data_IF_297679603452
#
_entry.id   IF_297679603452
#
_cell.length_a   1.000
_cell.length_b   1.000
_cell.length_c   1.000
_cell.angle_alpha   90.00
_cell.angle_beta   90.00
_cell.angle_gamma   90.00
#
_symmetry.space_group_name_H-M   'P 1'
#
loop_
_entity.id
_entity.type
_entity.pdbx_description
1 polymer ?
#
# COMPACT_ATOMS: atom_id res chain seq x y z
N UNK A 1 14.32 -21.29 3.62
CA UNK A 1 13.13 -21.99 2.81
C UNK A 1 11.55 -21.40 3.02
N UNK A 2 11.25 -21.24 2.14
CA UNK A 2 9.59 -20.17 2.08
C UNK A 2 8.89 -21.10 2.30
N UNK A 3 7.73 -20.41 2.90
CA UNK A 3 7.11 -21.68 3.44
C UNK A 3 5.91 -22.30 2.36
N UNK A 4 5.48 -23.37 2.22
CA UNK A 4 4.24 -24.25 1.32
C UNK A 4 3.44 -23.49 0.43
N UNK A 5 3.29 -22.39 1.40
CA UNK A 5 1.80 -21.67 0.74
C UNK A 5 2.54 -20.28 0.16
N UNK A 6 3.80 -20.10 0.60
CA UNK A 6 4.64 -18.58 -0.11
C UNK A 6 4.56 -18.57 -1.39
N UNK A 7 4.72 -17.48 -2.13
CA UNK A 7 4.26 -17.26 -3.45
C UNK A 7 6.14 -17.42 -4.25
N UNK A 8 6.46 -17.78 -5.21
CA UNK A 8 7.91 -18.42 -5.63
C UNK A 8 7.96 -18.20 -6.48
N UNK A 9 8.91 -16.64 -6.97
CA UNK A 9 9.29 -16.68 -8.21
C UNK A 9 9.09 -17.40 -9.60
N UNK A 10 9.81 -18.57 -9.01
CA UNK A 10 9.89 -19.31 -10.31
C UNK A 10 8.35 -20.01 -10.83
N UNK A 11 7.43 -19.84 -10.23
CA UNK A 11 6.39 -20.34 -10.58
C UNK A 11 5.73 -19.01 -10.74
N UNK A 12 5.95 -17.98 -11.02
CA UNK A 12 5.22 -16.89 -11.08
C UNK A 12 4.83 -17.05 -12.22
N UNK A 13 3.74 -16.65 -13.13
CA UNK A 13 2.29 -16.45 -13.87
C UNK A 13 2.94 -15.54 -14.99
N UNK A 14 4.12 -14.42 -14.98
CA UNK A 14 5.03 -13.51 -15.57
C UNK A 14 4.04 -12.31 -15.61
N UNK A 15 4.45 -11.67 -16.83
CA UNK A 15 4.03 -10.41 -17.26
C UNK A 15 3.08 -10.33 -18.50
N UNK A 16 2.23 -9.23 -18.28
CA UNK A 16 1.44 -8.99 -19.53
C UNK A 16 2.67 -8.64 -21.10
N UNK A 17 3.17 -7.79 -21.28
CA UNK A 17 4.47 -7.57 -21.61
C UNK A 17 5.86 -9.22 -21.66
N UNK A 18 6.11 -9.51 -22.89
CA UNK A 18 6.85 -10.37 -22.88
C UNK A 18 8.45 -9.78 -22.53
N UNK A 19 8.99 -10.27 -21.59
CA UNK A 19 10.90 -9.58 -21.39
C UNK A 19 11.28 -10.65 -21.18
N UNK A 20 12.71 -10.22 -21.31
CA UNK A 20 13.73 -11.37 -20.80
C UNK A 20 13.71 -11.33 -19.46
N UNK A 21 13.82 -12.20 -19.03
CA UNK A 21 14.08 -12.76 -17.24
C UNK A 21 15.69 -11.92 -17.14
N UNK A 22 16.07 -11.49 -15.42
CA UNK A 22 17.30 -10.81 -15.06
C UNK A 22 17.53 -12.17 -14.71
N UNK A 23 19.25 -12.22 -14.76
CA UNK A 23 19.94 -12.85 -14.41
C UNK A 23 20.38 -12.43 -12.82
N UNK A 24 20.26 -11.56 -12.27
CA UNK A 24 20.59 -11.23 -10.83
C UNK A 24 19.49 -10.69 -10.00
N UNK A 25 18.42 -10.73 -10.59
CA UNK A 25 17.01 -10.40 -9.80
C UNK A 25 16.14 -10.79 -9.86
N UNK A 26 14.85 -11.65 -8.95
CA UNK A 26 13.92 -12.31 -9.05
C UNK A 26 12.68 -11.09 -9.92
N UNK A 27 12.10 -12.07 -10.29
CA UNK A 27 10.28 -10.74 -10.63
C UNK A 27 9.89 -9.63 -9.95
N UNK A 28 9.98 -10.29 -8.62
CA UNK A 28 9.14 -9.42 -7.64
C UNK A 28 10.71 -8.20 -7.26
N UNK A 29 11.71 -8.43 -7.08
CA UNK A 29 12.72 -7.59 -7.18
C UNK A 29 12.46 -6.46 -8.25
N UNK A 30 12.55 -6.82 -9.23
CA UNK A 30 12.50 -6.05 -10.34
C UNK A 30 10.78 -5.22 -10.58
N UNK A 31 9.97 -5.73 -9.78
CA UNK A 31 8.85 -5.31 -9.75
C UNK A 31 8.76 -3.58 -8.52
N UNK A 32 9.65 -4.35 -7.55
CA UNK A 32 10.04 -3.61 -6.11
C UNK A 32 10.71 -1.93 -7.31
N UNK A 33 11.40 -2.67 -7.70
CA UNK A 33 12.33 -1.23 -8.16
C UNK A 33 11.99 -0.54 -9.35
N UNK A 34 10.69 -1.07 -10.04
CA UNK A 34 10.27 -0.59 -11.24
C UNK A 34 9.22 0.72 -10.66
N UNK A 35 8.54 0.22 -9.23
CA UNK A 35 7.58 0.93 -8.20
C UNK A 35 8.13 1.89 -7.75
N UNK A 36 9.68 1.89 -7.07
CA UNK A 36 10.85 2.75 -6.45
C UNK A 36 10.67 4.09 -7.68
N UNK A 37 11.35 3.48 -8.86
CA UNK A 37 11.67 4.61 -10.03
C UNK A 37 10.19 5.09 -10.90
N UNK A 38 8.99 5.02 -10.86
CA UNK A 38 8.11 5.35 -10.72
C UNK A 38 7.89 6.75 -10.82
N UNK A 39 7.23 7.57 -11.59
CA UNK A 39 6.91 8.80 -11.47
C UNK A 39 5.67 9.43 -10.41
N UNK A 40 5.01 8.31 -10.49
CA UNK A 40 3.61 7.87 -9.10
C UNK A 40 4.44 7.68 -7.71
N UNK A 41 5.01 7.16 -7.56
CA UNK A 41 5.63 6.74 -6.52
C UNK A 41 6.64 8.06 -5.86
N UNK A 42 7.05 8.40 -6.96
CA UNK A 42 7.76 9.65 -6.52
C UNK A 42 7.01 10.94 -5.92
N UNK A 43 5.54 10.95 -6.83
CA UNK A 43 4.59 12.09 -6.56
C UNK A 43 4.21 11.99 -4.67
N UNK A 44 3.91 10.41 -4.19
CA UNK A 44 3.65 10.02 -2.72
C UNK A 44 4.76 10.63 -1.93
N UNK A 45 5.54 11.79 -2.05
CA UNK A 45 6.48 12.30 -1.47
C UNK A 45 5.69 14.11 -0.93
N UNK A 46 4.67 14.38 -1.61
CA UNK A 46 3.86 15.34 -2.14
C UNK A 46 2.37 15.33 -1.60
N UNK A 47 2.21 14.10 -1.16
CA UNK A 47 0.62 13.69 -0.80
C UNK A 47 0.30 13.52 0.43
N UNK A 48 -0.25 14.08 1.27
CA UNK A 48 -0.83 13.73 2.80
C UNK A 48 -1.63 12.68 3.22
N UNK A 49 -1.00 12.61 4.10
CA UNK A 49 -1.26 10.93 4.73
C UNK A 49 -2.22 11.75 6.29
N UNK A 50 -3.85 11.30 5.84
CA UNK A 50 -3.98 12.60 6.96
C UNK A 50 -3.84 14.22 7.57
N UNK A 51 -3.12 14.59 7.87
CA UNK A 51 -2.45 16.00 7.74
C UNK A 51 -1.89 17.03 6.59
N UNK A 52 -2.39 17.75 6.19
CA UNK A 52 -1.86 18.69 5.44
C UNK A 52 0.10 18.71 5.73
N UNK A 53 0.73 18.44 4.98
CA UNK A 53 2.15 18.93 5.25
C UNK A 53 3.13 20.37 4.88
N UNK A 54 2.00 21.18 5.24
CA UNK A 54 2.16 22.60 4.67
C UNK A 54 2.25 23.10 6.23
N UNK A 55 1.37 22.37 7.07
CA UNK A 55 1.26 22.86 8.80
C UNK A 55 2.00 22.32 9.79
N UNK A 56 3.01 21.33 9.71
CA UNK A 56 3.93 21.27 10.49
C UNK A 56 5.29 20.49 10.05
N UNK A 57 6.06 20.36 10.06
CA UNK A 57 7.59 19.27 9.25
C UNK A 57 8.03 18.52 10.03
N UNK A 58 7.04 17.39 10.56
CA UNK A 58 6.81 16.18 10.80
C UNK A 58 5.96 15.47 10.83
N UNK A 59 4.35 15.97 9.79
CA UNK A 59 3.69 15.02 9.48
C UNK A 59 3.83 14.01 8.02
N UNK A 60 3.83 12.63 8.38
CA UNK A 60 3.95 12.04 7.07
C UNK A 60 3.18 12.19 5.79
N UNK A 61 4.17 11.91 5.10
CA UNK A 61 3.61 11.98 3.87
C UNK A 61 3.24 10.36 3.47
N UNK A 62 2.21 10.21 2.07
CA UNK A 62 1.89 8.65 1.79
C UNK A 62 3.28 8.14 1.30
N UNK A 63 4.18 8.72 0.93
CA UNK A 63 5.57 8.19 0.86
C UNK A 63 6.42 7.45 2.09
N UNK A 64 6.06 8.25 3.18
CA UNK A 64 6.74 7.87 4.11
C UNK A 64 6.07 6.55 5.17
N UNK A 65 4.37 6.61 4.96
CA UNK A 65 3.50 5.77 5.11
C UNK A 65 3.80 4.39 4.47
N UNK A 66 3.76 4.37 2.86
CA UNK A 66 4.24 3.50 2.17
C UNK A 66 5.74 2.86 2.49
N UNK A 67 6.54 3.55 3.03
CA UNK A 67 7.99 2.35 3.46
C UNK A 67 7.71 2.15 4.79
N UNK A 68 6.82 2.60 5.68
CA UNK A 68 6.89 2.00 6.95
C UNK A 68 5.55 0.72 6.90
N UNK A 69 4.87 0.76 5.99
CA UNK A 69 4.16 -0.62 5.68
C UNK A 69 4.92 -1.43 5.16
N UNK A 70 6.26 -0.80 4.27
CA UNK A 70 6.87 -2.05 3.42
C UNK A 70 7.48 -2.48 4.54
N UNK A 71 8.12 -2.01 5.40
CA UNK A 71 8.99 -2.86 6.24
C UNK A 71 8.09 -3.32 7.57
N UNK A 72 7.14 -3.40 7.95
CA UNK A 72 6.26 -4.16 8.59
C UNK A 72 5.27 -5.30 7.95
N UNK A 73 5.58 -5.21 6.17
CA UNK A 73 4.81 -5.89 5.47
C UNK A 73 6.20 -7.10 5.60
N UNK A 74 7.20 -6.95 5.47
CA UNK A 74 8.38 -8.11 5.09
C UNK A 74 8.51 -8.25 6.61
N UNK A 75 8.75 -8.08 7.89
CA UNK A 75 8.90 -8.39 8.92
C UNK A 75 7.76 -9.53 9.13
N UNK A 76 6.53 -9.19 8.72
CA UNK A 76 5.75 -10.07 8.66
C UNK A 76 6.32 -11.31 7.46
N UNK A 77 6.14 -10.92 6.45
CA UNK A 77 6.62 -12.00 5.85
C UNK A 77 7.88 -12.64 5.86
N UNK A 78 8.75 -11.97 6.54
CA UNK A 78 9.79 -13.50 6.87
C UNK A 78 9.52 -14.36 8.52
N UNK A 79 8.81 -13.30 9.28
CA UNK A 79 8.46 -14.47 10.11
C UNK A 79 7.25 -15.43 9.53
N UNK A 80 6.45 -15.65 9.04
CA UNK A 80 5.47 -16.13 8.59
C UNK A 80 6.03 -17.44 7.18
N UNK A 81 7.28 -17.04 6.81
CA UNK A 81 8.06 -17.40 5.93
C UNK A 81 7.17 -17.62 4.48
N UNK A 82 6.88 -16.07 4.17
CA UNK A 82 6.53 -15.60 2.67
C UNK A 82 7.46 -15.32 1.96
N UNK A 83 6.79 -15.10 0.88
CA UNK A 83 8.19 -14.08 0.16
C UNK A 83 8.00 -12.11 0.24
N UNK A 84 9.11 -11.73 1.26
CA UNK A 84 9.49 -10.37 1.48
C UNK A 84 9.34 -10.04 -0.03
N UNK A 85 10.15 -10.00 -0.91
CA UNK A 85 10.03 -9.38 -2.08
C UNK A 85 8.82 -9.10 -3.12
N UNK A 86 8.01 -9.97 -2.80
CA UNK A 86 6.49 -9.47 -3.54
C UNK A 86 5.50 -8.66 -2.22
N UNK A 87 5.61 -9.16 -0.63
CA UNK A 87 5.19 -8.33 0.00
C UNK A 87 5.92 -6.81 0.16
N UNK A 88 6.89 -6.71 0.01
CA UNK A 88 7.55 -5.37 -0.23
C UNK A 88 6.99 -4.27 -1.49
N UNK A 89 7.36 -5.23 -2.76
CA UNK A 89 6.51 -4.73 -3.83
C UNK A 89 4.83 -3.84 -3.53
N UNK A 90 4.42 -4.80 -3.25
CA UNK A 90 2.32 -4.64 -3.17
C UNK A 90 2.10 -3.70 -2.47
N UNK A 91 3.23 -3.77 -0.67
CA UNK A 91 3.16 -2.53 0.12
C UNK A 91 3.74 -0.99 -0.51
N UNK A 92 4.65 -1.18 -0.97
CA UNK A 92 5.04 -0.14 -1.59
C UNK A 92 4.12 0.66 -2.73
N UNK A 93 3.07 -0.28 -3.79
CA UNK A 93 2.36 0.33 -5.02
C UNK A 93 0.73 0.48 -4.15
N UNK A 94 0.58 -0.21 -3.55
CA UNK A 94 -0.62 0.32 -2.90
C UNK A 94 -1.66 1.77 -3.21
N UNK A 95 -0.53 2.95 -2.30
CA UNK A 95 -0.82 3.99 -2.30
C UNK A 95 -0.78 4.82 -3.37
N UNK A 96 -0.51 4.33 -4.52
CA UNK A 96 -0.39 5.06 -5.91
C UNK A 96 -1.03 5.47 -6.32
N UNK A 97 -2.46 4.96 -6.33
CA UNK A 97 -3.69 5.52 -7.12
C UNK A 97 -4.36 6.65 -6.16
N UNK A 98 -3.88 6.89 -5.16
CA UNK A 98 -4.65 7.86 -3.93
C UNK A 98 -4.27 9.01 -4.28
N UNK A 99 -5.55 10.27 -4.65
CA UNK A 99 -5.53 11.19 -4.99
C UNK A 99 -4.81 12.44 -3.91
N UNK A 100 -4.44 13.49 -4.84
CA UNK A 100 -4.24 15.02 -3.75
C UNK A 100 -5.42 14.67 -2.65
N UNK A 101 -4.86 15.64 -0.89
CA UNK A 101 -5.89 15.22 0.13
C UNK A 101 -6.20 14.32 0.59
N UNK A 102 -6.15 12.84 0.36
CA UNK A 102 -6.57 11.78 0.72
C UNK A 102 -7.62 11.85 0.76
N UNK A 103 -8.72 10.85 1.49
CA UNK A 103 -10.20 10.19 1.14
C UNK A 103 -10.78 11.81 1.10
N UNK A 104 -10.93 12.96 1.34
CA UNK A 104 -11.69 14.04 1.00
C UNK A 104 -11.47 13.88 -0.91
N UNK A 105 -10.35 13.87 -1.20
CA UNK A 105 -9.92 13.76 -2.64
C UNK A 105 -10.51 13.19 -3.15
N UNK A 106 -10.65 11.57 -2.52
CA UNK A 106 -11.21 10.46 -3.02
C UNK A 106 -12.77 10.79 -3.49
N UNK A 107 -13.40 11.30 -2.33
CA UNK A 107 -15.01 11.10 -2.19
C UNK A 107 -15.37 12.28 -2.96
N UNK A 108 -14.82 13.41 -3.13
CA UNK A 108 -14.66 14.55 -4.44
C UNK A 108 -15.04 14.05 -5.45
N UNK A 109 -13.80 13.23 -5.96
CA UNK A 109 -13.67 12.60 -7.20
C UNK A 109 -14.41 11.84 -7.56
N UNK A 110 -15.16 10.78 -7.00
CA UNK A 110 -16.02 9.84 -6.73
C UNK A 110 -17.13 10.60 -7.27
N UNK A 111 -17.87 11.64 -6.80
CA UNK A 111 -18.68 12.23 -6.31
C UNK A 111 -19.04 13.02 -7.87
N UNK A 112 -17.77 13.66 -8.69
CA UNK A 112 -17.34 14.72 -9.68
C UNK A 112 -17.21 13.43 -10.77
N UNK A 113 -16.70 12.31 -10.52
CA UNK A 113 -16.79 11.09 -11.80
C UNK A 113 -18.09 10.32 -12.16
N UNK A 114 -19.14 10.60 -10.65
CA UNK A 114 -20.32 9.33 -11.00
C UNK A 114 -20.87 9.80 -12.38
N UNK A 115 -21.00 10.55 -13.25
CA UNK A 115 -21.10 10.39 -14.83
C UNK A 115 -20.56 9.03 -15.55
N UNK A 116 -19.25 9.45 -15.54
CA UNK A 116 -18.46 8.48 -15.93
C UNK A 116 -17.90 7.04 -15.36
N UNK A 117 -18.10 6.65 -14.55
CA UNK A 117 -18.07 5.23 -13.47
C UNK A 117 -17.19 5.41 -12.44
N UNK A 118 -17.76 6.79 -11.75
CA UNK A 118 -16.76 6.75 -10.42
C UNK A 118 -15.49 7.30 -10.54
N UNK A 119 -14.76 6.68 -9.25
CA UNK A 119 -13.44 6.89 -8.85
C UNK A 119 -12.64 6.23 -7.65
N UNK A 120 -11.89 4.93 -8.13
CA UNK A 120 -11.71 3.81 -7.44
C UNK A 120 -10.10 3.84 -6.91
N UNK A 121 -9.08 4.46 -5.92
CA UNK A 121 -7.98 4.48 -5.80
C UNK A 121 -7.27 3.58 -6.33
N UNK A 122 -7.68 1.95 -5.54
CA UNK A 122 -7.18 1.05 -6.44
C UNK A 122 -7.32 0.32 -8.23
N UNK A 123 -8.42 0.73 -8.88
CA UNK A 123 -8.42 1.61 -9.77
C UNK A 123 -7.41 2.28 -10.39
N UNK A 124 -7.90 3.04 -9.96
CA UNK A 124 -6.45 4.33 -10.54
C UNK A 124 -4.97 3.76 -10.11
N UNK A 125 -4.75 2.83 -9.59
CA UNK A 125 -3.21 2.68 -9.19
C UNK A 125 -3.42 1.74 -10.54
N UNK A 126 -3.65 0.66 -10.58
CA UNK A 126 -3.63 -0.16 -11.42
C UNK A 126 -3.54 0.80 -12.79
N UNK A 127 -4.50 1.14 -13.12
CA UNK A 127 -4.39 2.12 -14.10
C UNK A 127 -2.60 2.82 -14.21
N UNK A 128 -2.40 3.34 -13.34
CA UNK A 128 -1.11 4.00 -13.19
C UNK A 128 -0.04 3.08 -13.88
N UNK A 129 0.24 2.01 -13.14
CA UNK A 129 0.77 1.30 -13.24
C UNK A 129 0.79 0.11 -14.44
N UNK A 130 0.07 0.23 -15.16
CA UNK A 130 -0.68 -0.39 -16.43
C UNK A 130 -0.93 0.20 -17.80
N UNK A 131 -0.93 1.43 -17.44
CA UNK A 131 -1.46 2.38 -18.91
C UNK A 131 -0.70 3.55 -18.80
N UNK A 132 -0.60 4.43 -17.57
CA UNK A 132 0.53 5.92 -17.40
C UNK A 132 1.20 5.92 -17.16
N UNK A 133 1.94 5.58 -16.42
CA UNK A 133 3.66 5.37 -16.20
C UNK A 133 3.78 4.99 -17.98
N UNK A 134 4.73 5.90 -18.86
CA UNK A 134 5.64 5.83 -20.05
C UNK A 134 7.18 6.07 -19.79
N UNK A 135 7.44 4.95 -19.33
CA UNK A 135 9.15 4.67 -18.76
C UNK A 135 9.60 3.62 -19.95
N UNK A 136 9.11 2.77 -20.71
CA UNK A 136 9.75 1.84 -21.35
C UNK A 136 8.94 2.51 -23.00
N UNK A 137 10.16 1.93 -23.71
CA UNK A 137 9.53 2.40 -25.52
C UNK A 137 8.81 1.19 -25.68
N UNK A 138 8.69 -0.17 -25.53
CA UNK A 138 8.15 -1.14 -26.04
C UNK A 138 6.41 -1.20 -25.37
N UNK A 139 6.21 -0.79 -24.29
CA UNK A 139 4.90 -0.46 -24.05
C UNK A 139 4.88 0.87 -22.74
N UNK A 140 3.67 0.75 -22.61
CA UNK A 140 2.99 1.45 -21.78
C UNK A 140 3.07 1.02 -20.07
N UNK A 141 3.14 1.59 -19.00
CA UNK A 141 3.06 1.18 -17.60
C UNK A 141 4.44 0.75 -16.92
N UNK A 142 4.68 -0.04 -16.31
CA UNK A 142 5.68 -0.57 -15.47
C UNK A 142 5.83 -2.30 -15.93
N UNK A 143 4.57 -2.93 -16.83
CA UNK A 143 4.65 -4.30 -16.77
C UNK A 143 4.91 -4.67 -15.62
N UNK A 144 4.46 -4.71 -14.56
CA UNK A 144 4.85 -5.65 -13.56
C UNK A 144 4.41 -7.38 -13.50
N UNK A 145 4.65 -8.16 -12.77
CA UNK A 145 4.28 -9.40 -12.54
C UNK A 145 2.62 -9.34 -12.25
N UNK A 146 2.38 -10.53 -12.64
CA UNK A 146 0.55 -10.77 -12.41
C UNK A 146 0.44 -10.81 -10.91
N UNK A 147 1.50 -11.61 -9.86
CA UNK A 147 1.14 -11.41 -8.52
C UNK A 147 1.28 -10.18 -7.97
N UNK A 148 1.90 -9.27 -8.36
CA UNK A 148 2.34 -7.95 -7.73
C UNK A 148 0.68 -7.08 -8.15
N UNK A 149 0.25 -7.12 -9.46
CA UNK A 149 -1.06 -6.64 -9.64
C UNK A 149 -2.16 -7.44 -9.17
N UNK A 150 -2.23 -8.38 -8.94
CA UNK A 150 -2.91 -8.95 -8.40
C UNK A 150 -2.74 -8.87 -6.69
N UNK A 151 -1.61 -8.82 -6.29
CA UNK A 151 -2.26 -7.88 -5.06
C UNK A 151 -2.33 -6.51 -4.65
N UNK A 152 -2.08 -5.63 -5.81
CA UNK A 152 -2.26 -4.01 -5.83
C UNK A 152 -4.00 -3.98 -5.90
N UNK A 153 -4.32 -5.16 -6.89
CA UNK A 153 -6.20 -5.04 -7.12
C UNK A 153 -6.62 -5.80 -5.99
N UNK A 154 -6.52 -6.49 -5.34
CA UNK A 154 -7.12 -7.21 -4.27
C UNK A 154 -6.47 -6.84 -2.52
N UNK A 155 -6.14 -5.32 -2.63
CA UNK A 155 -5.57 -4.84 -1.47
C UNK A 155 -6.33 -4.91 -0.32
N UNK A 156 -7.84 -4.88 -0.34
CA UNK A 156 -8.85 -4.89 0.21
C UNK A 156 -9.20 -6.36 0.37
N UNK A 157 -9.32 -7.42 -0.42
CA UNK A 157 -9.58 -8.40 -0.33
C UNK A 157 -10.29 -8.81 -1.66
N UNK A 158 -11.22 -9.94 -1.93
CA UNK A 158 -11.94 -10.28 -3.02
C UNK A 158 -12.66 -8.88 -3.37
N UNK A 159 -12.22 -8.51 -4.96
CA UNK A 159 -13.04 -7.45 -5.60
C UNK A 159 -14.69 -8.40 -6.19
N UNK A 160 -15.69 -8.19 -5.83
CA UNK A 160 -17.22 -8.78 -6.28
C UNK A 160 -17.64 -7.85 -6.54
N UNK A 161 -18.45 -7.78 -7.88
CA UNK A 161 -19.98 -6.60 -8.39
C UNK A 161 -20.35 -6.41 -7.85
N UNK A 162 -20.99 -4.42 -8.12
CA UNK A 162 -20.28 -4.41 -9.24
C UNK A 162 -18.62 -3.82 -9.03
N UNK A 163 -17.61 -3.98 -10.38
CA UNK A 163 -16.56 -3.79 -10.64
C UNK A 163 -16.16 -2.42 -11.09
N UNK A 164 -15.46 -1.85 -10.87
CA UNK A 164 -14.80 -0.37 -11.18
C UNK A 164 -14.92 -0.48 -12.61
N UNK A 165 -15.25 0.32 -13.37
CA UNK A 165 -14.91 -0.48 -15.18
C UNK A 165 -13.28 -0.10 -15.45
N UNK A 166 -12.70 0.76 -14.79
CA UNK A 166 -10.80 0.64 -14.94
C UNK A 166 -10.49 -0.32 -14.97
N UNK A 167 -10.93 -1.36 -13.55
CA UNK A 167 -10.32 -2.47 -13.49
C UNK A 167 -10.88 -3.64 -14.21
N UNK A 168 -12.15 -3.46 -14.43
CA UNK A 168 -12.93 -4.31 -15.04
C UNK A 168 -11.96 -4.52 -17.22
N UNK A 169 -11.71 -3.39 -17.53
CA UNK A 169 -11.26 -2.90 -18.50
C UNK A 169 -9.67 -3.89 -18.83
N UNK A 170 -9.13 -3.83 -17.53
CA UNK A 170 -7.69 -4.32 -17.14
C UNK A 170 -8.30 -6.05 -17.14
N UNK A 171 -8.76 -6.54 -16.38
CA UNK A 171 -8.81 -8.16 -15.99
C UNK A 171 -9.59 -8.70 -17.19
N UNK A 172 -9.92 -7.69 -17.97
CA UNK A 172 -10.54 -8.54 -19.84
C UNK A 172 -9.13 -8.84 -20.76
N UNK A 173 -8.60 -8.41 -20.09
CA UNK A 173 -6.98 -8.26 -20.96
C UNK A 173 -6.20 -9.36 -20.40
N UNK A 174 -6.09 -9.56 -18.90
CA UNK A 174 -5.23 -10.07 -18.46
C UNK A 174 -5.96 -10.42 -16.69
N UNK A 175 -6.54 -11.17 -16.52
CA UNK A 175 -7.42 -12.06 -15.41
C UNK A 175 -6.79 -12.07 -14.26
N UNK A 176 -6.84 -11.29 -13.11
CA UNK A 176 -6.29 -11.19 -11.73
C UNK A 176 -7.12 -12.11 -10.99
N UNK A 177 -8.20 -13.13 -11.52
CA UNK A 177 -9.12 -13.64 -10.34
C UNK A 177 -9.40 -13.02 -9.34
N UNK A 178 -10.22 -11.50 -9.44
CA UNK A 178 -10.66 -10.90 -8.50
C UNK A 178 -11.84 -11.34 -7.67
N UNK A 179 -12.45 -12.48 -7.46
CA UNK A 179 -13.30 -12.60 -6.93
C UNK A 179 -12.46 -14.04 -5.72
N UNK A 180 -11.08 -14.29 -6.07
CA UNK A 180 -10.37 -15.01 -4.87
C UNK A 180 -9.35 -14.14 -4.13
N UNK A 181 -9.26 -14.47 -2.76
CA UNK A 181 -8.37 -14.59 -2.21
C UNK A 181 -7.14 -13.71 -2.60
N UNK A 182 -6.18 -12.64 -2.35
CA UNK A 182 -5.02 -12.47 -2.84
C UNK A 182 -4.03 -13.82 -2.49
N UNK A 183 -2.29 -13.73 -3.11
CA UNK A 183 -1.68 -14.54 -2.11
C UNK A 183 -1.70 -14.09 -0.62
N UNK A 184 -0.55 -14.29 0.01
CA UNK A 184 -1.00 -14.33 1.12
C UNK A 184 0.23 -13.03 1.84
N UNK A 185 1.23 -12.95 0.64
CA UNK A 185 1.98 -12.05 0.78
C UNK A 185 1.48 -10.30 0.45
N UNK A 186 0.05 -10.49 -0.65
CA UNK A 186 -0.85 -9.05 -0.31
C UNK A 186 -1.54 -8.83 0.58
N UNK A 187 -1.96 -10.06 1.13
CA UNK A 187 -2.72 -10.13 2.83
C UNK A 187 -1.93 -9.69 3.96
N UNK A 188 -0.55 -9.85 3.52
CA UNK A 188 0.17 -9.48 4.85
C UNK A 188 0.67 -7.50 4.70
N UNK A 189 0.82 -7.34 2.82
CA UNK A 189 0.45 -6.05 2.87
C UNK A 189 -0.52 -4.70 3.40
N UNK A 190 -1.66 -5.82 2.84
CA UNK A 190 -2.54 -4.91 3.63
C UNK A 190 -2.93 -5.03 5.40
N UNK A 191 -2.80 -6.19 5.79
CA UNK A 191 -2.75 -5.83 6.87
C UNK A 191 -1.92 -5.15 7.72
N UNK A 192 -0.29 -4.89 7.66
CA UNK A 192 0.96 -3.92 7.54
C UNK A 192 0.61 -2.89 7.14
N UNK A 193 -0.69 -2.14 6.42
CA UNK A 193 -1.43 -0.53 6.01
C UNK A 193 -2.06 -0.75 6.99
N UNK A 194 -2.91 -1.40 7.17
CA UNK A 194 -3.82 -1.60 9.12
C UNK A 194 -2.94 -1.03 10.26
N UNK A 195 -1.94 -2.03 10.20
CA UNK A 195 -0.93 -1.47 11.88
C UNK A 195 -0.22 -0.28 11.24
N UNK A 196 0.26 0.39 10.29
CA UNK A 196 0.83 1.33 10.02
C UNK A 196 -0.31 2.50 10.19
N UNK A 197 -1.44 2.60 9.71
CA UNK A 197 -2.28 3.78 9.60
C UNK A 197 -2.71 3.79 10.99
N UNK A 198 -2.84 2.66 11.43
CA UNK A 198 -3.59 2.85 13.07
C UNK A 198 -2.01 3.37 14.32
N UNK A 199 -1.03 3.07 13.83
CA UNK A 199 -0.55 3.63 14.84
C UNK A 199 -0.04 5.04 14.44
N UNK A 200 -0.23 5.55 13.57
CA UNK A 200 0.44 6.51 12.87
C UNK A 200 -0.11 8.08 13.08
N UNK A 201 -1.72 8.04 12.63
CA UNK A 201 -2.48 8.93 13.37
C UNK A 201 -2.60 9.04 14.39
N UNK A 202 -3.05 8.03 15.33
CA UNK A 202 -2.71 8.21 17.08
C UNK A 202 -1.41 9.37 16.89
N UNK A 203 -0.26 9.23 16.68
CA UNK A 203 0.85 9.54 16.91
C UNK A 203 0.67 11.25 16.50
N UNK A 204 0.19 11.11 15.24
CA UNK A 204 0.41 12.44 14.58
C UNK A 204 -0.66 13.57 15.33
N UNK A 205 -2.01 12.67 15.27
CA UNK A 205 -3.10 13.14 16.28
C UNK A 205 -2.84 14.00 17.73
N UNK A 206 -1.67 12.92 18.13
CA UNK A 206 -1.00 13.64 19.55
C UNK A 206 -0.21 14.50 19.70
N UNK A 207 0.76 14.28 18.37
CA UNK A 207 1.40 15.57 17.92
C UNK A 207 1.06 17.01 17.65
N UNK A 208 -0.23 17.00 17.15
CA UNK A 208 -1.77 18.02 16.34
C UNK A 208 -1.87 18.76 17.81
N UNK A 209 -1.72 17.89 18.86
CA UNK A 209 -3.02 18.30 20.28
C UNK A 209 -4.34 18.18 19.96
N UNK A 210 -4.43 17.20 19.20
CA UNK A 210 -6.10 16.60 18.69
C UNK A 210 -6.61 16.06 19.57
N UNK A 211 -5.62 15.37 20.50
CA UNK A 211 -6.25 14.78 22.22
C UNK A 211 -4.82 14.89 22.49
N UNK A 212 -4.82 14.20 24.11
CA UNK A 212 -4.09 13.84 24.97
C UNK A 212 -3.68 12.35 25.28
N UNK A 213 -1.98 12.30 26.06
CA UNK A 213 -2.18 11.44 26.16
C UNK A 213 -3.02 10.67 27.06
N UNK A 214 -3.41 11.85 28.07
CA UNK A 214 -4.36 10.96 29.44
C UNK A 214 -5.99 10.47 28.25
N UNK A 215 -6.26 11.33 27.22
CA UNK A 215 -7.52 10.38 26.26
C UNK A 215 -7.10 9.60 25.66
N UNK A 216 -5.55 9.27 25.49
CA UNK A 216 -5.26 7.85 25.00
C UNK A 216 -5.08 6.64 25.87
N UNK A 217 -5.45 7.31 27.19
CA UNK A 217 -5.27 6.36 28.36
C UNK A 217 -6.29 5.18 28.99
N UNK A 218 -7.56 6.09 27.80
CA UNK A 218 -8.75 5.22 28.02
C UNK A 218 -8.60 4.42 27.33
N UNK A 219 -8.38 4.22 26.30
CA UNK A 219 -8.25 3.37 24.86
C UNK A 219 -8.06 1.92 25.51
N UNK A 220 -8.88 0.57 25.56
CA UNK A 220 -8.47 -0.37 26.12
C UNK A 220 -7.04 -1.35 25.99
N UNK A 221 -6.64 -0.94 24.72
CA UNK A 221 -5.39 -1.29 24.46
C UNK A 221 -4.06 -0.12 24.74
N UNK A 222 -4.43 0.46 24.51
CA UNK A 222 -2.86 1.91 25.26
C UNK A 222 -3.18 2.12 26.48
N UNK A 223 -3.88 2.01 27.20
CA UNK A 223 -3.94 2.55 28.65
C UNK A 223 -3.33 1.74 29.64
N UNK A 224 -3.07 0.24 29.17
CA UNK A 224 -2.36 -0.65 29.89
C UNK A 224 -0.46 -0.63 29.78
N UNK A 225 -0.55 -0.14 28.44
CA UNK A 225 0.96 0.49 28.20
C UNK A 225 1.56 1.42 28.49
N UNK A 226 0.36 3.05 28.79
CA UNK A 226 0.46 3.64 29.53
C UNK A 226 1.00 4.28 31.08
N UNK A 227 0.29 3.52 31.66
CA UNK A 227 0.13 2.55 32.56
C UNK A 227 1.45 1.99 33.23
N UNK A 228 2.22 1.13 32.09
CA UNK A 228 3.35 0.25 32.38
C UNK A 228 4.63 1.20 32.41
N UNK A 229 4.26 2.48 31.19
CA UNK A 229 5.24 2.98 31.29
C UNK A 229 5.27 4.15 32.58
N UNK A 230 4.35 4.65 33.40
CA UNK A 230 4.81 5.54 34.40
C UNK A 230 5.25 4.31 35.85
N UNK A 231 4.74 3.32 35.71
CA UNK A 231 5.48 2.76 36.78
C UNK A 231 6.86 2.46 36.80
N UNK A 232 7.03 2.37 35.10
CA UNK A 232 8.42 2.11 34.86
C UNK A 232 9.62 3.05 35.06
N UNK A 233 9.16 4.43 35.19
CA UNK A 233 9.53 5.94 34.78
C UNK A 233 8.97 6.96 35.54
N UNK A 234 8.44 6.83 36.99
CA UNK A 234 7.43 7.70 37.65
C UNK A 234 7.98 9.06 37.57
N UNK A 235 9.09 9.47 36.81
CA UNK A 235 9.35 11.14 36.95
C UNK A 235 9.16 11.04 35.37
N UNK A 236 9.12 10.69 34.50
CA UNK A 236 8.87 11.10 32.92
C UNK A 236 8.28 12.28 32.48
N UNK A 237 8.83 13.28 32.06
CA UNK A 237 8.35 14.42 31.37
C UNK A 237 7.03 13.80 30.91
N UNK A 238 5.66 14.90 30.74
CA UNK A 238 4.88 14.54 29.56
C UNK A 238 5.40 15.16 28.70
N UNK A 239 5.87 14.35 27.41
CA UNK A 239 6.35 14.66 25.91
C UNK A 239 5.34 15.51 25.23
#
# INVERSE_FOLDING_TARGET
MTAVYATRPEDSRGRLFAEEGSTHRSPFQRDRDRIIHSSAFRRLKHKTQVFVEHEGDYYRTRLTHSIEVAQVARTLARVLGLNEELAEAVALAHDLGHPPFGHTGEDELERMMAPYGGFDHNAQALTIITRLEAHYAEFDGLNLTWETLEGIAKHNGPVTAPIHYALAEYVAIHDLELDTCASAEAQVAAISDDIAYNNHDLADGLRAGLFTLDDLALLPLIGPCVAEVDRRWPGLAAG
#
